data_IF_297990982035
#
_entry.id   IF_297990982035
#
_cell.length_a   1.000
_cell.length_b   1.000
_cell.length_c   1.000
_cell.angle_alpha   90.00
_cell.angle_beta   90.00
_cell.angle_gamma   90.00
#
_symmetry.space_group_name_H-M   'P 1'
#
loop_
_entity.id
_entity.type
_entity.pdbx_description
1 polymer ?
#
# COMPACT_ATOMS: atom_id res chain seq x y z
N UNK A 1 -32.16 -4.75 -9.65
CA UNK A 1 -30.94 -4.25 -10.33
C UNK A 1 -29.96 -4.36 -9.68
N UNK A 2 -28.88 -5.72 -10.17
CA UNK A 2 -27.38 -5.42 -9.27
C UNK A 2 -26.46 -4.43 -9.92
N UNK A 3 -26.26 -3.23 -8.97
CA UNK A 3 -25.49 -2.29 -9.11
C UNK A 3 -24.14 -3.74 -8.42
N UNK A 4 -23.16 -3.27 -9.86
CA UNK A 4 -21.76 -3.98 -9.90
C UNK A 4 -20.69 -3.22 -9.41
N UNK A 5 -20.24 -3.98 -8.28
CA UNK A 5 -18.95 -3.49 -7.50
C UNK A 5 -17.68 -4.33 -7.91
N UNK A 6 -17.56 -3.96 -8.66
CA UNK A 6 -16.34 -4.28 -9.66
C UNK A 6 -14.81 -3.52 -8.90
N UNK A 7 -13.93 -4.08 -8.53
CA UNK A 7 -12.99 -3.06 -8.39
C UNK A 7 -11.99 -3.25 -9.12
N UNK A 8 -11.89 -2.44 -10.16
CA UNK A 8 -10.91 -2.49 -11.28
C UNK A 8 -9.64 -1.75 -10.86
N UNK A 9 -9.84 -0.46 -10.10
CA UNK A 9 -8.46 -0.28 -9.61
C UNK A 9 -8.50 0.84 -8.29
N UNK A 10 -7.73 0.70 -7.84
CA UNK A 10 -7.45 1.25 -6.12
C UNK A 10 -6.71 2.43 -6.38
N UNK A 11 -6.35 3.47 -6.00
CA UNK A 11 -5.92 4.92 -6.06
C UNK A 11 -6.14 5.33 -4.43
N UNK A 12 -4.76 5.44 -3.63
CA UNK A 12 -4.85 5.72 -2.29
C UNK A 12 -3.85 7.21 -2.10
N UNK A 13 -3.89 7.54 -0.71
CA UNK A 13 -3.17 8.33 -1.01
C UNK A 13 -3.13 8.93 0.69
N UNK A 14 -2.07 8.94 1.87
CA UNK A 14 -1.76 9.61 3.27
C UNK A 14 -1.36 10.85 2.70
N UNK A 15 -1.53 11.82 2.88
CA UNK A 15 -0.58 13.34 2.66
C UNK A 15 0.09 13.38 4.02
N UNK A 16 1.45 14.01 3.36
CA UNK A 16 1.80 15.03 5.33
C UNK A 16 0.87 15.30 5.87
N UNK A 17 0.53 14.93 6.93
CA UNK A 17 -0.16 15.62 8.30
C UNK A 17 1.40 16.38 8.45
N UNK A 18 0.83 17.86 9.04
CA UNK A 18 1.79 18.57 9.89
C UNK A 18 2.09 18.41 11.51
N UNK A 19 0.95 16.87 11.94
CA UNK A 19 1.08 16.76 13.43
C UNK A 19 1.86 15.25 13.36
N UNK A 20 2.38 14.46 12.26
CA UNK A 20 2.06 13.32 12.37
C UNK A 20 4.05 13.43 12.62
N UNK A 21 4.72 14.47 12.66
CA UNK A 21 6.56 14.13 12.78
C UNK A 21 6.60 14.98 14.31
N UNK A 22 5.58 14.78 15.38
CA UNK A 22 6.05 15.58 16.56
C UNK A 22 7.47 15.31 17.23
N UNK A 23 8.43 15.59 16.47
CA UNK A 23 9.86 15.28 16.66
C UNK A 23 10.67 15.98 15.17
N UNK A 24 11.45 17.35 15.30
CA UNK A 24 12.18 17.64 13.85
C UNK A 24 13.47 16.56 13.51
N UNK A 25 12.48 15.84 12.69
CA UNK A 25 13.90 14.85 12.22
C UNK A 25 14.51 15.48 11.66
N UNK A 26 15.80 16.35 11.88
CA UNK A 26 16.98 16.75 11.84
C UNK A 26 18.13 15.73 11.13
N UNK A 27 18.25 15.47 9.82
CA UNK A 27 19.45 14.66 9.51
C UNK A 27 20.04 15.63 8.39
N UNK A 28 21.21 15.85 8.57
CA UNK A 28 22.04 16.80 8.11
C UNK A 28 21.39 17.91 7.88
N UNK A 29 20.53 18.90 8.71
CA UNK A 29 19.79 20.06 8.45
C UNK A 29 18.95 20.61 7.17
N UNK A 30 18.64 19.22 6.34
CA UNK A 30 17.36 19.58 5.53
C UNK A 30 16.00 18.67 5.98
N UNK A 31 15.37 19.90 5.80
CA UNK A 31 14.08 19.86 6.06
C UNK A 31 13.31 18.50 5.21
N UNK A 32 12.56 17.08 5.53
CA UNK A 32 11.89 16.71 4.62
C UNK A 32 11.02 17.63 4.00
N UNK A 33 11.55 16.84 2.75
CA UNK A 33 9.74 17.94 1.91
C UNK A 33 8.55 17.82 1.84
N UNK A 34 8.31 18.80 2.93
CA UNK A 34 6.81 19.05 3.47
C UNK A 34 5.45 19.01 3.07
N UNK A 35 5.95 18.70 1.33
CA UNK A 35 4.49 18.93 0.76
C UNK A 35 4.54 17.49 0.22
N UNK A 36 5.17 16.34 0.08
CA UNK A 36 5.34 15.28 -0.44
C UNK A 36 4.22 14.32 0.53
N UNK A 37 3.22 13.22 0.12
CA UNK A 37 2.70 12.63 0.97
C UNK A 37 3.39 11.11 1.31
N UNK A 38 2.74 10.97 3.08
CA UNK A 38 4.07 9.99 3.36
C UNK A 38 3.26 8.25 2.57
N UNK A 39 1.99 7.93 1.69
CA UNK A 39 2.57 7.43 0.94
C UNK A 39 1.27 7.97 0.26
N UNK A 40 1.98 7.10 -1.60
CA UNK A 40 0.90 7.64 -2.41
C UNK A 40 1.11 5.58 -3.11
N UNK A 41 -0.18 5.51 -3.75
CA UNK A 41 -0.47 4.14 -4.04
C UNK A 41 -1.22 3.91 -5.16
N UNK A 42 -1.49 3.37 -6.17
CA UNK A 42 -2.07 2.66 -6.94
C UNK A 42 -1.89 1.16 -7.23
N UNK A 43 -2.95 0.40 -7.73
CA UNK A 43 -3.60 -0.45 -7.85
C UNK A 43 -4.58 -0.87 -9.24
N UNK A 44 -3.91 -1.42 -10.24
CA UNK A 44 -5.07 -1.73 -11.33
C UNK A 44 -4.72 -3.29 -11.77
N UNK A 45 -5.85 -3.58 -11.23
CA UNK A 45 -6.46 -5.14 -10.95
C UNK A 45 -7.29 -6.00 -12.58
N UNK A 46 -6.77 -5.12 -13.32
CA UNK A 46 -7.19 -5.48 -14.60
C UNK A 46 -5.82 -5.58 -15.32
N UNK A 47 -5.21 -4.62 -15.16
CA UNK A 47 -3.88 -4.95 -16.08
C UNK A 47 -2.77 -5.61 -15.41
N UNK A 48 -3.19 -5.75 -14.11
CA UNK A 48 -1.98 -6.18 -12.88
C UNK A 48 -0.86 -5.69 -12.50
N UNK A 49 -0.92 -4.33 -12.45
CA UNK A 49 0.27 -3.33 -12.12
C UNK A 49 -0.06 -2.82 -10.97
N UNK A 50 1.15 -2.67 -9.77
CA UNK A 50 1.13 -2.12 -8.50
C UNK A 50 2.21 -0.93 -8.86
N UNK A 51 1.96 0.45 -7.88
CA UNK A 51 3.03 1.28 -7.90
C UNK A 51 2.91 2.15 -6.32
N UNK A 52 3.70 1.63 -5.69
CA UNK A 52 3.79 2.54 -4.23
C UNK A 52 5.31 3.55 -4.50
N UNK A 53 4.61 4.80 -4.06
CA UNK A 53 5.95 5.60 -3.99
C UNK A 53 5.33 6.49 -2.12
N UNK A 54 6.67 5.97 -1.33
CA UNK A 54 6.42 6.37 0.13
C UNK A 54 7.67 7.20 0.89
N UNK A 55 6.59 7.41 2.05
CA UNK A 55 8.21 7.42 2.92
C UNK A 55 8.94 6.36 3.56
N UNK A 56 10.07 6.23 3.40
CA UNK A 56 10.59 4.63 4.15
C UNK A 56 10.39 4.66 5.37
N UNK A 57 10.32 5.31 6.18
CA UNK A 57 9.78 5.35 7.67
C UNK A 57 8.87 5.11 8.27
N UNK A 58 7.84 5.47 6.68
CA UNK A 58 6.44 4.98 7.18
C UNK A 58 5.65 3.63 6.74
N UNK A 59 6.85 3.11 6.08
CA UNK A 59 6.17 2.05 5.24
C UNK A 59 7.21 0.69 5.72
N UNK A 60 8.43 1.13 6.39
CA UNK A 60 9.33 0.56 6.79
C UNK A 60 8.82 -0.13 8.77
N UNK A 61 8.40 -1.58 8.47
CA UNK A 61 7.95 -2.22 9.72
C UNK A 61 8.99 -2.20 11.06
N UNK A 62 10.09 -1.93 10.96
CA UNK A 62 11.59 -1.86 11.68
C UNK A 62 12.65 -2.66 10.90
N UNK A 63 14.09 -2.22 11.41
CA UNK A 63 14.51 -2.37 12.68
C UNK A 63 15.44 -1.47 12.78
N UNK A 64 15.63 -1.42 14.31
CA UNK A 64 16.62 -0.47 15.11
C UNK A 64 18.03 -1.48 15.05
N UNK A 65 18.38 -2.20 14.70
CA UNK A 65 19.02 -3.24 14.43
C UNK A 65 20.10 -3.98 13.35
N UNK A 66 20.42 -3.10 12.38
CA UNK A 66 21.86 -3.25 12.27
C UNK A 66 22.40 -2.68 11.25
N UNK A 67 24.03 -2.35 11.08
CA UNK A 67 24.49 -1.49 10.16
C UNK A 67 25.38 -2.03 8.89
N UNK A 68 24.31 -2.87 8.50
CA UNK A 68 24.64 -3.25 6.89
C UNK A 68 24.23 -1.84 6.37
N UNK A 69 25.66 -1.40 5.42
CA UNK A 69 26.29 -0.33 4.83
C UNK A 69 25.75 -0.32 3.16
N UNK A 70 24.38 -0.96 3.23
CA UNK A 70 23.81 -1.46 1.98
C UNK A 70 22.64 -0.11 0.96
N UNK A 71 22.18 0.43 2.47
CA UNK A 71 21.47 1.79 2.01
C UNK A 71 21.85 2.59 2.48
N UNK A 72 22.04 3.63 1.53
CA UNK A 72 22.82 4.91 2.18
C UNK A 72 21.53 5.93 2.28
N UNK A 73 21.97 6.64 3.84
CA UNK A 73 21.15 6.94 4.88
C UNK A 73 20.54 8.84 3.92
N UNK A 74 21.19 8.77 2.51
CA UNK A 74 20.56 9.89 1.84
C UNK A 74 19.17 9.88 1.31
N UNK A 75 18.53 8.85 1.12
CA UNK A 75 17.12 9.33 0.24
C UNK A 75 15.70 8.82 1.23
N UNK A 76 15.05 9.52 2.06
CA UNK A 76 13.54 9.09 2.48
C UNK A 76 12.68 8.09 1.82
N UNK A 77 12.74 8.60 0.68
CA UNK A 77 11.87 7.89 -0.24
C UNK A 77 12.00 6.54 -1.03
N UNK A 78 11.52 5.99 -1.32
CA UNK A 78 10.99 4.32 -1.91
C UNK A 78 9.73 4.18 -2.97
N UNK A 79 10.23 4.17 -4.21
CA UNK A 79 9.20 3.42 -5.02
C UNK A 79 9.82 2.02 -5.24
N UNK A 80 8.17 1.58 -5.18
CA UNK A 80 8.25 0.11 -5.62
C UNK A 80 6.79 0.10 -6.73
N UNK A 81 7.34 -1.04 -8.07
CA UNK A 81 6.53 -1.02 -9.63
C UNK A 81 6.81 -2.36 -9.24
N UNK A 82 5.57 -3.29 -9.64
CA UNK A 82 4.93 -4.59 -9.32
C UNK A 82 3.87 -5.16 -9.94
N UNK A 83 4.25 -6.33 -10.50
CA UNK A 83 3.08 -6.66 -11.23
C UNK A 83 2.50 -7.73 -10.53
N UNK A 84 1.18 -8.07 -10.47
CA UNK A 84 0.45 -8.45 -10.15
C UNK A 84 -0.56 -9.62 -10.91
N UNK A 85 0.03 -10.90 -10.24
CA UNK A 85 -0.36 -12.53 -10.80
C UNK A 85 -2.01 -12.59 -10.91
N UNK A 86 -2.61 -11.82 -11.48
CA UNK A 86 -3.99 -12.31 -11.51
C UNK A 86 -4.81 -12.01 -12.80
N UNK A 87 -5.92 -12.30 -13.22
CA UNK A 87 -6.52 -12.45 -14.66
C UNK A 87 -8.29 -12.60 -14.19
N UNK A 88 -8.78 -12.00 -12.17
CA UNK A 88 -9.75 -12.40 -12.44
C UNK A 88 -10.60 -10.71 -12.22
N UNK A 89 -11.88 -10.62 -12.97
CA UNK A 89 -12.25 -9.98 -12.31
C UNK A 89 -13.09 -10.15 -10.56
N UNK A 90 -12.90 -8.97 -10.02
CA UNK A 90 -12.63 -8.80 -8.84
C UNK A 90 -14.53 -8.26 -8.31
N UNK A 91 -15.51 -8.81 -7.68
CA UNK A 91 -16.69 -8.34 -7.48
C UNK A 91 -16.76 -8.28 -6.12
N UNK A 92 -16.57 -7.34 -5.59
CA UNK A 92 -16.75 -7.08 -3.81
C UNK A 92 -18.35 -6.61 -3.80
N UNK A 93 -19.34 -7.33 -4.43
CA UNK A 93 -20.65 -7.54 -3.70
C UNK A 93 -20.85 -8.69 -3.54
N UNK A 94 -19.90 -9.23 -3.79
CA UNK A 94 -20.24 -11.04 -3.21
C UNK A 94 -18.78 -11.61 -2.28
N UNK A 95 -19.69 -12.80 -1.17
CA UNK A 95 -18.42 -12.79 -0.77
C UNK A 95 -17.58 -14.33 -1.20
N UNK A 96 -17.31 -14.48 -2.64
CA UNK A 96 -16.27 -15.00 -3.05
C UNK A 96 -15.00 -14.26 -3.20
N UNK A 97 -15.26 -13.66 -2.97
CA UNK A 97 -13.74 -12.50 -3.35
C UNK A 97 -13.14 -12.51 -1.74
N UNK A 98 -13.53 -13.02 -0.43
CA UNK A 98 -13.39 -12.97 0.70
C UNK A 98 -11.88 -14.08 0.82
N UNK A 99 -10.84 -13.68 1.38
CA UNK A 99 -9.73 -14.50 1.30
C UNK A 99 -8.68 -14.62 0.20
N UNK A 100 -9.43 -13.45 -1.38
CA UNK A 100 -8.55 -13.55 -2.47
C UNK A 100 -7.07 -13.15 -2.25
N UNK A 101 -5.82 -14.24 -2.67
CA UNK A 101 -4.63 -13.73 -2.93
C UNK A 101 -4.48 -13.98 -3.79
N UNK A 102 -3.66 -12.75 -4.15
CA UNK A 102 -2.69 -12.16 -5.60
C UNK A 102 -1.11 -12.10 -5.42
N UNK A 103 -0.57 -12.81 -5.70
CA UNK A 103 0.91 -13.06 -5.71
C UNK A 103 1.34 -12.16 -6.79
N UNK A 104 2.62 -11.29 -6.10
CA UNK A 104 3.16 -9.71 -6.51
C UNK A 104 4.70 -9.87 -6.47
N UNK A 105 5.16 -9.86 -7.63
CA UNK A 105 6.72 -9.37 -8.29
C UNK A 105 6.76 -8.23 -8.52
N UNK A 106 8.03 -7.38 -8.10
CA UNK A 106 8.55 -6.24 -8.36
C UNK A 106 9.97 -5.70 -8.35
N UNK A 107 10.14 -4.58 -8.16
CA UNK A 107 11.10 -3.66 -7.67
C UNK A 107 11.11 -2.55 -6.91
N UNK A 108 11.92 -2.58 -5.85
CA UNK A 108 11.87 -1.60 -4.79
C UNK A 108 13.17 -0.53 -5.36
N UNK A 109 13.40 0.16 -5.52
CA UNK A 109 14.07 1.50 -5.77
C UNK A 109 13.92 2.83 -4.68
N UNK A 110 15.16 2.53 -3.80
CA UNK A 110 15.43 3.91 -2.82
C UNK A 110 15.85 4.60 -3.42
N UNK A 111 16.36 5.16 -4.66
CA UNK A 111 16.91 6.32 -5.26
C UNK A 111 18.31 5.71 -5.33
N UNK A 112 18.98 4.90 -4.99
CA UNK A 112 20.42 4.82 -5.08
C UNK A 112 20.44 3.04 -5.49
N UNK A 113 19.83 2.25 -5.21
CA UNK A 113 19.72 1.06 -5.58
C UNK A 113 18.34 0.56 -5.48
N UNK A 114 18.37 -0.39 -7.08
CA UNK A 114 17.28 -1.30 -7.51
C UNK A 114 17.11 -2.46 -7.16
N UNK A 115 16.18 -3.13 -6.15
CA UNK A 115 16.35 -4.45 -5.90
C UNK A 115 14.74 -5.18 -6.06
N UNK A 116 14.98 -6.68 -6.50
CA UNK A 116 14.06 -7.45 -6.54
C UNK A 116 12.60 -7.79 -5.32
N UNK A 117 11.60 -7.77 -5.01
CA UNK A 117 11.00 -7.44 -4.59
C UNK A 117 9.92 -8.93 -4.65
N UNK A 118 9.11 -9.59 -3.70
CA UNK A 118 8.18 -10.63 -3.55
C UNK A 118 6.99 -10.34 -2.61
N UNK A 119 6.04 -11.17 -3.19
CA UNK A 119 4.75 -10.57 -2.18
C UNK A 119 3.53 -11.05 -2.41
N UNK A 120 2.70 -10.40 -1.46
CA UNK A 120 1.22 -11.35 -1.70
C UNK A 120 0.52 -9.76 -1.50
N UNK A 121 -0.82 -9.84 -2.21
CA UNK A 121 -1.72 -9.13 -1.57
C UNK A 121 -2.99 -9.69 -1.30
N UNK A 122 -3.53 -9.39 -0.49
CA UNK A 122 -4.40 -10.05 0.60
C UNK A 122 -5.98 -9.38 0.45
N UNK A 123 -7.29 -9.81 -0.09
CA UNK A 123 -8.19 -8.89 0.10
C UNK A 123 -9.65 -10.02 0.81
N UNK A 124 -9.21 -9.26 1.87
CA UNK A 124 -10.42 -9.74 2.98
C UNK A 124 -11.60 -9.12 3.31
N UNK A 125 -12.65 -9.65 3.61
CA UNK A 125 -14.27 -9.11 4.47
C UNK A 125 -13.50 -8.18 5.79
N UNK A 126 -14.47 -7.14 5.79
CA UNK A 126 -14.07 -6.42 6.81
C UNK A 126 -14.54 -6.90 7.53
N UNK A 127 -14.70 -7.62 9.08
CA UNK A 127 -15.33 -8.27 10.41
C UNK A 127 -15.28 -6.57 11.27
N UNK A 128 -15.85 -5.64 11.24
CA UNK A 128 -15.88 -5.08 12.24
C UNK A 128 -17.53 -5.36 13.10
N UNK A 129 -17.32 -5.71 13.96
CA UNK A 129 -18.76 -5.84 15.20
C UNK A 129 -18.76 -4.57 15.79
N UNK A 130 -18.42 -3.45 15.37
CA UNK A 130 -18.68 -2.17 16.02
C UNK A 130 -18.66 -1.21 14.86
N UNK A 131 -19.38 -0.33 14.35
CA UNK A 131 -19.60 0.61 13.66
C UNK A 131 -20.18 0.17 12.13
N UNK A 132 -21.05 0.60 11.66
CA UNK A 132 -22.37 0.84 10.77
C UNK A 132 -21.84 0.88 9.28
N UNK A 133 -20.87 0.77 8.93
CA UNK A 133 -20.51 0.48 7.60
C UNK A 133 -20.23 -0.90 7.50
N UNK A 134 -21.76 -1.73 7.55
CA UNK A 134 -22.00 -3.01 6.52
C UNK A 134 -21.13 -2.92 5.06
N UNK A 135 -20.43 -3.43 4.71
CA UNK A 135 -19.75 -3.37 2.95
C UNK A 135 -17.94 -2.73 3.21
N UNK A 136 -17.29 -2.67 4.49
CA UNK A 136 -15.70 -3.02 4.47
C UNK A 136 -15.33 -3.94 3.50
N UNK A 137 -14.25 -3.86 2.56
CA UNK A 137 -13.46 -4.42 2.06
C UNK A 137 -12.09 -4.29 2.92
N UNK A 138 -10.67 -4.84 3.21
CA UNK A 138 -9.30 -5.09 3.64
C UNK A 138 -8.44 -5.30 2.25
N UNK A 139 -7.79 -4.57 2.35
CA UNK A 139 -6.40 -5.04 1.04
C UNK A 139 -5.02 -5.13 2.01
N UNK A 140 -4.59 -6.06 2.80
CA UNK A 140 -3.37 -6.45 3.25
C UNK A 140 -2.57 -6.45 2.19
N UNK A 141 -1.32 -6.03 2.15
CA UNK A 141 -0.43 -6.05 1.50
C UNK A 141 1.04 -6.29 2.29
N UNK A 142 1.79 -7.45 1.60
CA UNK A 142 2.76 -7.84 1.81
C UNK A 142 4.34 -8.00 0.94
N UNK A 143 5.27 -7.10 1.47
CA UNK A 143 6.47 -6.87 0.25
C UNK A 143 7.25 -7.43 1.28
N UNK A 144 8.45 -8.20 0.69
CA UNK A 144 9.93 -8.84 1.06
C UNK A 144 10.48 -7.63 -0.12
N UNK A 145 11.97 -7.69 0.60
CA UNK A 145 13.24 -7.28 -0.53
C UNK A 145 13.79 -8.91 -0.75
N UNK A 146 13.91 -9.29 -1.77
CA UNK A 146 14.97 -10.52 -2.12
C UNK A 146 16.12 -10.58 -1.77
N UNK A 147 16.31 -9.57 -1.73
CA UNK A 147 18.05 -9.15 -1.50
C UNK A 147 18.37 -9.20 -0.03
N UNK A 148 17.77 -9.02 1.23
CA UNK A 148 17.59 -8.12 2.47
C UNK A 148 16.52 -8.81 2.96
N UNK A 149 16.85 -9.43 3.63
CA UNK A 149 15.97 -10.75 4.78
C UNK A 149 15.31 -9.40 5.66
N UNK A 150 15.59 -8.63 5.93
CA UNK A 150 14.92 -7.93 7.36
C UNK A 150 14.15 -6.28 6.51
N UNK A 151 14.21 -6.42 5.33
CA UNK A 151 13.09 -5.14 4.75
C UNK A 151 12.15 -5.69 4.27
N UNK A 152 10.77 -6.01 5.45
CA UNK A 152 9.80 -5.97 5.10
C UNK A 152 8.79 -4.89 4.88
N UNK A 153 8.01 -4.95 4.12
CA UNK A 153 6.37 -3.84 4.11
C UNK A 153 5.02 -4.72 4.20
N UNK A 154 4.62 -4.02 5.58
CA UNK A 154 3.10 -4.30 5.60
C UNK A 154 2.04 -3.48 5.62
N UNK A 155 1.12 -3.54 4.81
CA UNK A 155 0.28 -1.85 4.65
C UNK A 155 -1.42 -2.76 4.99
N UNK A 156 -2.21 -2.16 5.65
CA UNK A 156 -3.16 -2.41 5.43
C UNK A 156 -4.35 -1.20 5.33
N UNK A 157 -4.85 -1.24 4.07
CA UNK A 157 -5.97 0.08 3.55
C UNK A 157 -7.34 -0.74 3.45
N UNK A 158 -8.30 0.34 3.71
CA UNK A 158 -9.76 -0.21 3.51
C UNK A 158 -10.07 0.13 2.35
N UNK A 159 -10.91 -0.36 1.54
CA UNK A 159 -11.02 -0.67 0.80
C UNK A 159 -12.99 -0.53 0.82
N UNK A 160 -13.30 1.02 0.66
CA UNK A 160 -15.02 1.04 0.55
C UNK A 160 -15.67 1.03 -0.72
N UNK A 161 -17.05 0.59 -0.55
CA UNK A 161 -18.40 0.31 -1.42
C UNK A 161 -18.20 1.95 -1.92
N UNK A 162 -18.19 2.17 -2.80
CA UNK A 162 -19.18 3.25 -3.18
C UNK A 162 -20.62 2.90 -2.95
N UNK A 163 -21.57 3.64 -2.41
CA UNK A 163 -22.90 3.28 -2.10
C UNK A 163 -23.32 4.63 -3.46
N UNK A 164 -23.88 3.74 -4.09
CA UNK A 164 -25.14 4.42 -4.79
C UNK A 164 -25.56 5.66 -4.21
N UNK A 165 -25.46 7.00 -3.76
CA UNK A 165 -26.00 7.91 -3.15
C UNK A 165 -27.25 8.19 -3.79
N UNK A 166 -28.74 7.13 -3.67
CA UNK A 166 -29.70 7.29 -4.09
C UNK A 166 -30.31 8.91 -3.52
N UNK A 167 -29.88 9.89 -4.48
CA UNK A 167 -30.76 10.99 -4.52
C UNK A 167 -31.95 10.63 -5.44
N UNK A 168 -32.89 10.37 -5.40
CA UNK A 168 -34.55 10.41 -5.78
C UNK A 168 -34.55 11.88 -5.18
N UNK A 169 -35.02 12.83 -6.38
CA UNK A 169 -35.85 13.55 -6.22
C UNK A 169 -36.22 14.51 -5.56
#
# INVERSE_FOLDING_TARGET
MIHQSLLHQFDYSIPATSETYAGPLKVCGKKLASHLPLLKMKIDFLTGTMRIDADRRFIAREELHHNSGFFTNYRERVMIEAIINSSIEINLAGNICDGLLFPVEGKINDGSIICSCTGMIILEAGCNNNIIHLNTWMLNIYLYNALEENFEIKLKLPLYYASVSSHNN
#
